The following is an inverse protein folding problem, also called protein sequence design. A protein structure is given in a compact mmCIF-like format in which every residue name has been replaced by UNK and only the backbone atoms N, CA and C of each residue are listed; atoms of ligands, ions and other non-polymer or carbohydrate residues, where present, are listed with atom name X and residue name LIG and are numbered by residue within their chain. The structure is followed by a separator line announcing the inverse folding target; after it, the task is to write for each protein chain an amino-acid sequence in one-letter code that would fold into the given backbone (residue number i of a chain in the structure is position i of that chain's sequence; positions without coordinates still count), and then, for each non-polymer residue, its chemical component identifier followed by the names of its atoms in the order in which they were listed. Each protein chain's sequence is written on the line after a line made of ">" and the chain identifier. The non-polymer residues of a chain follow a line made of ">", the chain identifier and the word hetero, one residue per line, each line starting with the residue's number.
data_IF_656275804075
#
_entry.id   IF_656275804075
#
_cell.length_a   1.000
_cell.length_b   1.000
_cell.length_c   1.000
_cell.angle_alpha   90.00
_cell.angle_beta   90.00
_cell.angle_gamma   90.00
#
_symmetry.space_group_name_H-M   'P 1'
#
loop_
_entity.id
_entity.type
_entity.pdbx_description
1 polymer ?
#
# COMPACT_ATOMS: atom_id res chain seq x y z
N UNK A 1 45.97 -10.42 14.98
CA UNK A 1 46.49 -9.28 13.67
C UNK A 1 44.32 -9.51 13.83
N UNK A 2 43.85 -7.36 13.92
CA UNK A 2 42.75 -7.67 13.45
C UNK A 2 42.58 -8.04 12.22
N UNK A 3 41.25 -8.11 11.70
CA UNK A 3 40.75 -8.55 10.65
C UNK A 3 39.95 -6.96 10.37
N UNK A 4 40.63 -5.83 9.38
CA UNK A 4 39.31 -4.87 9.09
C UNK A 4 38.88 -5.81 7.49
N UNK A 5 38.08 -5.25 7.65
CA UNK A 5 36.85 -5.04 6.12
C UNK A 5 37.28 -3.72 5.44
N UNK A 6 37.87 -4.06 4.29
CA UNK A 6 37.77 -3.17 3.37
C UNK A 6 36.95 -3.26 2.16
N UNK A 7 36.62 -2.35 1.29
CA UNK A 7 35.85 -2.26 0.36
C UNK A 7 36.47 -0.91 -0.46
N UNK A 8 36.61 -0.93 -2.05
CA UNK A 8 37.38 -0.45 -2.61
C UNK A 8 38.57 0.59 -2.13
N UNK A 9 39.53 0.59 -0.96
CA UNK A 9 40.38 0.91 -0.43
C UNK A 9 40.02 2.01 0.67
N UNK A 10 38.29 1.60 1.14
CA UNK A 10 37.92 2.13 2.48
C UNK A 10 37.95 1.44 3.66
N UNK A 11 38.00 1.37 4.71
CA UNK A 11 38.24 0.26 5.86
C UNK A 11 36.99 0.57 6.49
N UNK A 12 36.27 -0.42 6.95
CA UNK A 12 34.54 -1.04 7.50
C UNK A 12 35.35 -0.13 8.65
N UNK A 13 34.72 0.80 9.59
CA UNK A 13 34.60 1.27 10.27
C UNK A 13 33.29 1.17 11.46
N UNK A 14 32.30 1.10 10.96
CA UNK A 14 30.70 1.13 11.73
C UNK A 14 29.83 0.44 10.36
N UNK A 15 28.96 -0.37 11.56
CA UNK A 15 28.04 -0.75 11.08
C UNK A 15 26.73 -1.01 11.65
N UNK A 16 25.57 -0.84 11.41
CA UNK A 16 24.27 -1.04 11.26
C UNK A 16 23.14 -2.43 10.39
N UNK A 17 22.59 -3.01 10.85
CA UNK A 17 22.34 -4.12 11.10
C UNK A 17 20.12 -4.10 11.09
N UNK A 18 19.86 -3.87 10.14
CA UNK A 18 17.90 -4.34 10.07
C UNK A 18 17.62 -5.21 9.11
N UNK A 19 17.06 -6.19 9.35
CA UNK A 19 16.58 -7.46 9.03
C UNK A 19 17.97 -8.09 8.47
N UNK A 20 17.91 -8.55 7.12
CA UNK A 20 18.84 -9.55 6.37
C UNK A 20 19.96 -8.38 6.16
N UNK A 21 19.60 -7.00 5.94
CA UNK A 21 20.48 -5.80 5.46
C UNK A 21 21.30 -5.34 6.45
N UNK A 22 22.36 -4.64 5.84
CA UNK A 22 24.19 -4.85 6.79
C UNK A 22 24.34 -3.39 5.92
N UNK A 23 24.03 -1.92 6.70
CA UNK A 23 24.87 -0.81 6.26
C UNK A 23 25.77 -0.57 7.19
N UNK A 24 26.94 -0.04 6.12
CA UNK A 24 28.20 0.78 6.73
C UNK A 24 28.62 1.61 6.34
N UNK A 25 29.52 2.23 7.06
CA UNK A 25 30.36 3.49 6.62
C UNK A 25 31.91 2.93 6.43
N UNK A 26 32.22 3.61 5.52
CA UNK A 26 34.01 3.00 5.58
C UNK A 26 34.43 4.55 5.34
N UNK A 27 35.61 4.94 5.47
CA UNK A 27 36.93 5.87 5.69
C UNK A 27 37.82 5.08 4.61
N UNK A 28 38.38 5.88 4.09
CA UNK A 28 39.82 6.14 3.57
C UNK A 28 40.62 7.88 3.93
N UNK A 29 41.87 6.93 3.98
CA UNK A 29 42.76 8.26 4.37
C UNK A 29 42.98 9.68 3.59
N UNK A 30 42.99 9.54 2.40
CA UNK A 30 43.51 10.26 1.48
C UNK A 30 42.16 10.24 0.14
N UNK A 31 41.85 9.80 0.00
CA UNK A 31 40.49 9.66 -0.87
C UNK A 31 39.60 11.50 -1.01
N UNK A 32 39.52 12.30 -1.67
CA UNK A 32 38.92 13.64 -2.33
C UNK A 32 37.24 13.11 -1.03
N UNK A 33 36.59 12.42 -1.14
CA UNK A 33 35.81 12.08 -0.19
C UNK A 33 36.04 10.95 0.57
N UNK A 34 36.28 11.42 1.90
CA UNK A 34 37.16 10.29 2.65
C UNK A 34 36.14 9.40 3.46
N UNK A 35 34.97 9.71 3.56
CA UNK A 35 33.61 8.76 3.60
C UNK A 35 32.68 8.01 2.84
N UNK A 36 32.45 6.76 3.17
CA UNK A 36 31.56 6.49 2.15
C UNK A 36 30.22 5.45 3.38
N UNK A 37 29.10 5.89 2.57
CA UNK A 37 27.92 4.70 3.30
C UNK A 37 27.41 2.98 1.88
N UNK A 38 27.32 2.19 2.25
CA UNK A 38 27.29 1.22 1.12
C UNK A 38 25.62 0.39 1.95
N UNK A 39 24.89 -0.28 1.39
CA UNK A 39 24.28 -0.99 1.90
C UNK A 39 25.21 -2.84 1.82
N UNK A 40 25.45 -3.19 2.38
CA UNK A 40 26.36 -5.09 2.69
C UNK A 40 25.42 -5.99 2.18
N UNK A 41 25.72 -6.65 1.66
CA UNK A 41 24.81 -8.00 1.92
C UNK A 41 26.06 -9.12 2.03
N UNK A 42 25.67 -9.97 2.82
CA UNK A 42 26.70 -11.54 2.89
C UNK A 42 27.91 -10.89 3.38
N UNK A 43 28.38 -10.00 4.07
CA UNK A 43 29.44 -8.89 4.28
C UNK A 43 30.53 -9.05 3.35
N UNK A 44 30.53 -9.42 2.03
CA UNK A 44 31.29 -8.99 0.81
C UNK A 44 30.85 -8.11 -0.29
N UNK A 45 29.65 -8.05 -0.56
CA UNK A 45 28.86 -7.62 -1.55
C UNK A 45 28.44 -5.97 -1.41
N UNK A 46 28.68 -5.11 -1.62
CA UNK A 46 28.90 -3.74 -1.78
C UNK A 46 28.23 -2.64 -2.86
N UNK A 47 26.77 -2.32 -2.14
CA UNK A 47 26.09 -2.06 -3.31
C UNK A 47 25.66 0.03 -2.71
N UNK A 48 25.27 0.60 -3.58
CA UNK A 48 24.90 2.03 -3.93
C UNK A 48 25.47 2.71 -2.79
N UNK A 49 26.85 3.20 -3.12
CA UNK A 49 28.05 3.96 -2.32
C UNK A 49 27.02 5.53 -2.31
N UNK A 50 27.27 5.80 -1.21
CA UNK A 50 26.83 7.00 -0.91
C UNK A 50 28.31 8.08 -0.41
N UNK A 51 29.42 8.56 -0.81
CA UNK A 51 30.66 9.46 -1.17
C UNK A 51 30.67 11.04 -0.13
N UNK A 52 31.03 10.60 1.07
CA UNK A 52 31.16 12.15 1.68
C UNK A 52 32.15 13.06 1.99
N UNK A 53 32.52 13.94 1.74
CA UNK A 53 33.98 14.70 2.20
C UNK A 53 34.00 14.95 3.94
N UNK A 54 32.85 14.62 4.98
CA UNK A 54 32.48 14.94 6.48
C UNK A 54 31.65 14.06 6.65
N UNK A 55 32.63 13.44 8.35
CA UNK A 55 31.68 12.40 8.77
C UNK A 55 30.68 12.78 9.34
N UNK A 56 30.45 13.33 9.77
CA UNK A 56 28.76 14.01 10.17
C UNK A 56 27.56 13.70 8.80
N UNK A 57 28.11 14.00 8.21
CA UNK A 57 27.38 13.97 6.91
C UNK A 57 27.27 12.41 6.34
N UNK A 58 28.13 11.76 6.37
CA UNK A 58 28.11 10.36 6.31
C UNK A 58 27.47 9.43 7.33
N UNK A 59 27.66 9.92 8.52
CA UNK A 59 27.01 9.08 9.69
C UNK A 59 25.45 9.70 9.73
N UNK A 60 24.94 10.65 9.44
CA UNK A 60 23.48 10.70 8.78
C UNK A 60 23.19 10.15 7.67
N UNK A 61 23.81 10.23 7.09
CA UNK A 61 23.65 9.14 5.67
C UNK A 61 23.46 7.60 6.02
N UNK A 62 23.84 7.18 6.62
CA UNK A 62 24.24 5.63 7.60
C UNK A 62 22.71 5.61 8.66
N UNK A 63 22.26 6.42 9.05
CA UNK A 63 21.04 6.62 10.19
C UNK A 63 19.96 6.71 9.10
N UNK A 64 19.81 7.48 7.98
CA UNK A 64 18.67 7.41 7.44
C UNK A 64 18.32 6.50 6.78
N UNK A 65 19.24 5.74 6.09
CA UNK A 65 19.12 4.16 4.97
C UNK A 65 18.67 2.81 6.00
N UNK A 66 19.47 3.01 7.54
CA UNK A 66 18.93 2.03 8.34
C UNK A 66 17.06 2.41 8.33
N UNK A 67 17.42 3.75 9.00
CA UNK A 67 15.49 4.03 8.95
C UNK A 67 14.12 3.59 7.93
N UNK A 68 15.02 4.04 6.93
CA UNK A 68 13.67 3.57 5.43
C UNK A 68 13.76 2.32 5.45
N UNK A 69 14.90 1.37 5.73
CA UNK A 69 14.98 -0.41 5.97
C UNK A 69 13.88 -0.98 6.76
N UNK A 70 14.16 -0.20 8.03
CA UNK A 70 13.05 -0.15 9.12
C UNK A 70 11.37 -0.10 8.42
N UNK A 71 11.08 1.55 7.98
CA UNK A 71 10.00 1.43 7.51
C UNK A 71 9.42 0.62 6.33
N UNK A 72 10.33 0.60 5.61
CA UNK A 72 10.30 -1.08 4.12
C UNK A 72 9.70 -2.09 4.97
N UNK A 73 10.79 -2.74 5.78
CA UNK A 73 10.35 -4.15 6.73
C UNK A 73 9.08 -3.80 7.75
N UNK A 74 8.63 -2.68 8.11
CA UNK A 74 7.56 -2.45 8.81
C UNK A 74 6.20 -2.68 7.95
N UNK A 75 6.23 -1.77 6.67
CA UNK A 75 5.07 -1.61 5.30
C UNK A 75 5.26 -3.24 4.81
N UNK A 76 6.09 -4.04 4.64
CA UNK A 76 6.08 -5.38 4.30
C UNK A 76 5.19 -6.62 5.37
N UNK A 77 5.45 -6.32 6.69
CA UNK A 77 4.69 -7.06 7.92
C UNK A 77 3.20 -6.09 7.58
N UNK A 78 3.38 -4.65 7.80
CA UNK A 78 2.00 -4.47 7.53
C UNK A 78 1.12 -4.98 6.16
N UNK A 79 2.18 -5.80 5.33
CA UNK A 79 1.30 -6.23 4.06
C UNK A 79 0.87 -7.67 4.12
N UNK A 80 1.71 -8.33 5.01
CA UNK A 80 1.67 -9.51 4.89
C UNK A 80 0.80 -10.20 6.32
N UNK A 81 0.87 -9.63 6.73
CA UNK A 81 -0.94 -9.70 8.09
C UNK A 81 -2.36 -9.93 7.08
N UNK A 82 -2.35 -10.90 6.49
CA UNK A 82 -3.65 -11.30 5.77
C UNK A 82 -4.61 -10.85 7.33
N UNK A 83 -5.36 -10.04 6.52
CA UNK A 83 -6.16 -10.01 8.09
C UNK A 83 -7.17 -10.85 8.68
N UNK A 84 -7.32 -11.19 9.64
CA UNK A 84 -7.99 -12.70 9.48
C UNK A 84 -9.81 -12.21 8.88
N UNK A 85 -10.11 -13.24 8.39
CA UNK A 85 -11.75 -13.06 8.07
C UNK A 85 -12.51 -12.65 9.27
N UNK A 86 -13.80 -11.78 9.54
CA UNK A 86 -14.38 -11.81 10.20
C UNK A 86 -15.14 -12.89 10.22
N UNK A 87 -15.20 -13.34 11.86
CA UNK A 87 -16.14 -14.37 12.74
C UNK A 87 -17.50 -14.00 12.67
N UNK A 88 -18.11 -12.76 12.64
CA UNK A 88 -19.56 -12.32 12.59
C UNK A 88 -19.59 -11.21 11.80
N UNK A 89 -20.71 -11.57 11.11
CA UNK A 89 -21.58 -9.77 10.43
C UNK A 89 -22.47 -9.10 11.03
N UNK A 90 -22.94 -8.35 10.81
CA UNK A 90 -23.94 -7.55 10.96
C UNK A 90 -25.33 -8.11 10.17
N UNK A 91 -25.39 -8.88 9.27
CA UNK A 91 -26.70 -9.96 8.71
C UNK A 91 -26.49 -10.81 9.21
N UNK A 92 -26.00 -11.23 10.30
CA UNK A 92 -26.29 -12.66 10.90
C UNK A 92 -24.93 -13.66 10.71
N UNK A 93 -25.51 -14.62 10.92
CA UNK A 93 -23.92 -15.98 10.97
C UNK A 93 -23.64 -16.22 9.84
N UNK A 94 -22.48 -15.90 9.69
CA UNK A 94 -21.92 -15.99 8.18
C UNK A 94 -22.00 -17.68 7.82
N UNK A 95 -22.59 -17.61 6.61
CA UNK A 95 -22.47 -18.74 5.71
C UNK A 95 -21.29 -19.10 4.44
N UNK A 96 -21.07 -17.86 3.57
CA UNK A 96 -19.93 -18.07 3.03
C UNK A 96 -19.00 -16.80 3.64
N UNK A 97 -17.99 -16.75 3.27
CA UNK A 97 -16.81 -15.37 3.41
C UNK A 97 -15.54 -15.75 2.51
N UNK A 98 -15.76 -14.59 1.06
CA UNK A 98 -14.61 -14.42 0.58
C UNK A 98 -13.55 -13.47 0.41
N UNK A 99 -12.36 -13.56 0.46
CA UNK A 99 -11.05 -12.97 0.79
C UNK A 99 -11.34 -11.89 -0.96
N UNK A 100 -11.98 -10.57 -0.76
CA UNK A 100 -11.98 -10.04 -2.11
C UNK A 100 -10.48 -9.42 -2.37
N UNK A 101 -10.05 -8.69 -1.63
CA UNK A 101 -8.36 -8.79 -0.86
C UNK A 101 -8.40 -8.34 -0.07
N UNK A 102 -6.47 -8.51 0.62
CA UNK A 102 -6.57 -8.03 2.41
C UNK A 102 -7.29 -7.41 2.77
N UNK A 103 -8.31 -7.51 3.66
CA UNK A 103 -8.82 -6.82 4.97
C UNK A 103 -10.52 -5.94 3.86
N UNK A 104 -10.54 -7.07 3.07
CA UNK A 104 -11.91 -6.78 2.35
C UNK A 104 -13.01 -8.19 2.12
N UNK A 105 -14.17 -8.57 2.41
CA UNK A 105 -14.68 -9.62 2.53
C UNK A 105 -15.99 -9.44 1.63
N UNK A 106 -16.37 -10.51 1.00
CA UNK A 106 -17.57 -10.35 0.74
C UNK A 106 -18.30 -11.46 1.59
N UNK A 107 -19.28 -11.11 2.15
CA UNK A 107 -20.04 -12.06 3.66
C UNK A 107 -21.64 -12.22 2.56
N UNK A 108 -21.65 -13.34 2.78
CA UNK A 108 -22.98 -14.16 2.87
C UNK A 108 -23.41 -14.80 4.08
N UNK A 109 -25.48 -14.86 4.47
CA UNK A 109 -25.75 -15.30 5.28
C UNK A 109 -27.30 -15.96 4.91
N UNK A 110 -27.80 -16.46 5.86
CA UNK A 110 -29.10 -16.95 4.75
C UNK A 110 -30.13 -15.87 4.58
N UNK A 111 -29.98 -14.67 5.22
CA UNK A 111 -31.14 -13.71 4.48
C UNK A 111 -30.43 -12.37 3.58
N UNK A 112 -29.25 -12.02 4.30
CA UNK A 112 -28.45 -11.07 3.95
C UNK A 112 -27.04 -10.86 3.68
N UNK A 113 -26.42 -10.50 3.03
CA UNK A 113 -24.84 -10.38 2.89
C UNK A 113 -24.58 -9.12 2.75
N UNK A 114 -23.10 -8.95 2.21
CA UNK A 114 -22.16 -7.74 1.65
C UNK A 114 -20.83 -7.59 1.64
N UNK A 115 -20.48 -6.52 1.85
CA UNK A 115 -19.04 -6.05 1.85
C UNK A 115 -18.35 -5.91 3.27
N UNK A 116 -18.03 -6.25 3.65
CA UNK A 116 -17.32 -5.53 5.22
C UNK A 116 -15.65 -5.71 4.54
N UNK A 117 -15.35 -4.51 5.19
CA UNK A 117 -14.07 -3.69 4.67
C UNK A 117 -13.36 -2.96 6.13
N UNK A 118 -12.51 -3.43 6.44
CA UNK A 118 -11.67 -3.19 7.42
C UNK A 118 -11.94 -1.66 7.86
N UNK A 119 -11.89 -1.03 8.85
CA UNK A 119 -11.92 0.37 9.11
C UNK A 119 -11.16 0.89 8.73
N UNK A 120 -9.58 0.68 9.17
CA UNK A 120 -8.22 1.45 9.27
C UNK A 120 -8.22 1.13 7.35
N UNK A 121 -8.66 0.20 6.63
CA UNK A 121 -8.06 0.01 5.42
C UNK A 121 -9.18 1.37 4.61
N UNK A 122 -10.81 1.16 5.25
CA UNK A 122 -11.59 1.82 4.11
C UNK A 122 -11.13 3.82 4.32
N UNK A 123 -10.72 3.90 5.79
CA UNK A 123 -10.09 5.41 5.81
C UNK A 123 -9.17 5.76 4.69
N UNK A 124 -8.10 4.70 4.97
CA UNK A 124 -6.78 4.78 3.77
C UNK A 124 -6.99 5.08 2.36
N UNK A 125 -8.40 4.15 1.85
CA UNK A 125 -8.40 4.36 0.39
C UNK A 125 -9.45 4.33 -0.07
N UNK A 126 -10.73 4.64 0.84
CA UNK A 126 -12.43 5.38 0.25
C UNK A 126 -12.27 6.31 0.45
N UNK A 127 -13.06 7.42 -0.88
CA UNK A 127 -13.46 8.59 -0.68
C UNK A 127 -14.18 8.96 0.46
N UNK A 128 -14.30 10.12 1.17
CA UNK A 128 -15.44 10.12 2.40
C UNK A 128 -16.88 10.47 1.94
N UNK A 129 -17.21 10.41 0.70
CA UNK A 129 -18.86 10.32 0.26
C UNK A 129 -18.48 8.59 0.27
N UNK A 130 -18.14 7.56 -0.06
CA UNK A 130 -18.13 6.31 0.03
C UNK A 130 -18.06 6.09 1.90
N UNK A 131 -17.40 6.43 2.07
CA UNK A 131 -17.50 6.40 3.84
C UNK A 131 -19.15 6.05 4.33
N UNK A 132 -19.41 7.23 3.83
CA UNK A 132 -20.90 7.33 4.32
C UNK A 132 -22.29 6.92 3.03
N UNK A 133 -21.73 5.95 2.55
CA UNK A 133 -22.84 4.99 2.14
C UNK A 133 -22.51 3.88 2.41
N UNK A 134 -21.64 3.68 3.85
CA UNK A 134 -22.06 2.16 4.55
C UNK A 134 -22.32 2.76 6.15
N UNK A 135 -22.14 1.36 6.99
CA UNK A 135 -21.83 1.75 8.08
C UNK A 135 -20.94 1.13 9.09
N UNK A 136 -20.84 1.52 10.06
CA UNK A 136 -19.51 1.35 10.64
C UNK A 136 -20.15 -0.10 12.24
N UNK A 137 -19.64 -1.66 11.92
CA UNK A 137 -19.93 -2.52 12.86
C UNK A 137 -18.38 -3.26 13.33
N UNK A 138 -18.24 -3.28 14.42
CA UNK A 138 -17.19 -4.08 14.96
C UNK A 138 -15.73 -4.29 14.37
N UNK A 139 -15.30 -2.93 13.58
CA UNK A 139 -13.92 -2.37 13.10
C UNK A 139 -13.99 -2.99 11.87
N UNK A 140 -15.32 -2.76 11.07
CA UNK A 140 -15.63 -2.65 9.40
C UNK A 140 -16.59 -1.84 9.14
N UNK A 141 -16.30 -1.51 8.28
CA UNK A 141 -17.32 -0.54 7.12
C UNK A 141 -18.05 -1.37 6.21
N UNK A 142 -19.57 -1.42 6.28
CA UNK A 142 -20.19 -2.61 6.02
C UNK A 142 -20.79 -1.89 5.07
N UNK A 143 -20.65 -2.27 3.69
CA UNK A 143 -22.17 -2.09 2.65
C UNK A 143 -22.76 -3.63 2.44
N UNK A 144 -24.19 -2.94 2.32
CA UNK A 144 -25.25 -4.08 1.90
C UNK A 144 -25.33 -4.44 0.76
N UNK A 145 -25.33 -5.98 0.46
CA UNK A 145 -25.61 -6.42 -0.89
C UNK A 145 -26.29 -5.76 -2.37
N UNK A 146 -27.37 -5.38 -1.69
CA UNK A 146 -28.66 -4.84 -3.01
C UNK A 146 -28.65 -3.44 -3.33
N UNK A 147 -27.67 -2.45 -2.69
CA UNK A 147 -27.42 -1.26 -3.41
C UNK A 147 -25.81 -0.68 -2.29
N UNK A 148 -25.39 -0.97 -1.34
CA UNK A 148 -24.65 -0.18 -0.73
C UNK A 148 -23.31 -0.88 -1.30
N UNK A 149 -23.12 -2.51 -1.40
CA UNK A 149 -22.13 -2.98 -2.09
C UNK A 149 -21.10 -2.46 -3.42
N UNK A 150 -21.99 -1.90 -4.06
CA UNK A 150 -21.12 -1.59 -5.85
C UNK A 150 -20.63 -0.46 -5.32
N UNK A 151 -20.82 0.59 -4.28
CA UNK A 151 -20.08 1.78 -3.60
C UNK A 151 -18.34 1.38 -3.04
N UNK A 152 -18.75 0.17 -2.19
CA UNK A 152 -17.40 -0.50 -1.88
C UNK A 152 -16.39 -1.02 -3.40
N UNK A 153 -17.27 -2.07 -4.15
CA UNK A 153 -16.64 -2.46 -5.48
C UNK A 153 -15.91 -1.51 -6.37
N UNK A 154 -16.92 -0.12 -5.93
CA UNK A 154 -16.33 1.02 -7.29
C UNK A 154 -15.09 1.17 -6.81
N UNK A 155 -15.25 1.61 -5.55
CA UNK A 155 -13.98 2.51 -4.94
C UNK A 155 -12.37 1.40 -5.09
N UNK A 156 -13.06 -0.15 -5.03
CA UNK A 156 -11.72 -1.21 -5.11
C UNK A 156 -11.35 -1.28 -6.85
N UNK A 157 -12.06 -1.40 -7.59
CA UNK A 157 -11.43 -1.27 -8.41
C UNK A 157 -11.11 0.16 -9.16
N UNK A 158 -11.17 1.24 -8.73
CA UNK A 158 -11.07 2.54 -8.74
C UNK A 158 -9.17 2.59 -8.28
N UNK A 159 -8.72 1.72 -7.55
CA UNK A 159 -7.53 1.80 -6.67
C UNK A 159 -7.00 0.33 -6.98
N UNK A 160 -7.69 -0.04 -7.99
CA UNK A 160 -7.67 -1.21 -8.83
C UNK A 160 -6.54 -2.54 -7.23
N UNK A 161 -7.66 -2.55 -6.95
CA UNK A 161 -7.43 -3.67 -5.47
C UNK A 161 -7.92 -4.87 -6.13
N UNK A 162 -8.96 -4.50 -6.40
CA UNK A 162 -9.95 -5.87 -7.37
C UNK A 162 -9.87 -5.52 -9.28
N UNK A 163 -10.29 -6.50 -9.57
CA UNK A 163 -10.47 -6.59 -11.48
C UNK A 163 -11.86 -6.72 -10.88
N UNK A 164 -12.28 -6.34 -12.19
CA UNK A 164 -13.71 -6.15 -12.66
C UNK A 164 -13.82 -7.51 -13.31
N UNK A 165 -14.47 -8.72 -12.99
CA UNK A 165 -14.28 -9.93 -13.66
C UNK A 165 -14.81 -10.22 -15.15
N UNK A 166 -14.29 -11.03 -15.54
CA UNK A 166 -14.79 -11.09 -17.00
C UNK A 166 -14.79 -12.70 -17.36
N UNK A 167 -16.05 -13.05 -17.62
CA UNK A 167 -16.35 -14.77 -17.40
C UNK A 167 -17.62 -14.66 -18.76
N UNK A 168 -18.17 -15.90 -18.88
CA UNK A 168 -19.29 -16.03 -19.42
C UNK A 168 -20.74 -15.03 -19.46
N UNK A 169 -20.35 -14.33 -17.83
CA UNK A 169 -21.74 -13.77 -17.62
C UNK A 169 -21.55 -12.32 -17.93
N UNK A 170 -20.23 -11.62 -18.05
CA UNK A 170 -19.50 -10.40 -18.09
C UNK A 170 -18.54 -10.78 -18.96
N UNK A 171 -18.86 -10.22 -20.14
CA UNK A 171 -17.59 -9.63 -21.23
C UNK A 171 -17.20 -8.81 -20.56
N UNK A 172 -16.20 -8.06 -21.42
CA UNK A 172 -15.04 -6.64 -21.18
C UNK A 172 -16.14 -5.45 -20.78
N UNK A 173 -15.83 -5.01 -19.62
CA UNK A 173 -16.74 -3.90 -19.45
C UNK A 173 -17.82 -4.05 -19.08
N UNK A 174 -18.69 -5.13 -19.25
CA UNK A 174 -20.12 -5.14 -18.52
C UNK A 174 -20.45 -5.12 -17.67
N UNK A 175 -19.35 -6.11 -16.27
CA UNK A 175 -19.42 -5.71 -14.99
C UNK A 175 -19.52 -4.06 -14.47
N UNK A 176 -18.34 -3.82 -14.80
CA UNK A 176 -18.39 -2.32 -14.22
C UNK A 176 -19.27 -1.25 -14.78
N UNK A 177 -20.02 -1.57 -16.10
CA UNK A 177 -21.41 -1.11 -16.42
C UNK A 177 -22.68 -1.14 -15.45
N UNK A 178 -22.76 -2.22 -15.13
CA UNK A 178 -23.92 -3.08 -13.96
C UNK A 178 -23.55 -2.31 -12.65
N UNK A 179 -22.71 -2.33 -12.03
CA UNK A 179 -21.97 -1.57 -10.75
C UNK A 179 -22.19 0.32 -11.09
N UNK A 180 -21.25 0.89 -12.19
CA UNK A 180 -21.89 2.34 -12.21
C UNK A 180 -23.22 2.86 -12.31
N UNK A 181 -23.74 2.01 -13.11
CA UNK A 181 -25.24 1.96 -13.56
C UNK A 181 -25.70 2.06 -11.81
N UNK A 182 -25.68 1.23 -10.98
CA UNK A 182 -26.63 0.91 -9.78
C UNK A 182 -25.66 2.41 -9.08
N UNK A 183 -24.47 2.35 -8.96
CA UNK A 183 -23.88 3.57 -8.19
C UNK A 183 -24.58 4.95 -8.56
N UNK A 184 -25.12 4.95 -9.44
CA UNK A 184 -25.87 6.14 -10.09
C UNK A 184 -27.08 6.54 -9.64
N UNK A 185 -27.89 5.34 -9.65
CA UNK A 185 -29.28 5.33 -9.10
C UNK A 185 -29.52 5.47 -7.81
N UNK A 186 -28.63 4.70 -7.02
CA UNK A 186 -28.71 4.23 -5.69
C UNK A 186 -27.94 5.56 -4.65
N UNK A 187 -26.69 5.90 -4.82
CA UNK A 187 -25.93 6.80 -4.43
C UNK A 187 -25.49 7.86 -5.39
N UNK A 188 -26.28 8.83 -5.91
CA UNK A 188 -25.97 9.77 -6.88
C UNK A 188 -24.64 10.97 -6.60
N UNK A 189 -24.95 11.02 -5.10
CA UNK A 189 -23.83 12.18 -4.18
C UNK A 189 -22.48 11.39 -4.51
N UNK A 190 -22.33 10.01 -4.06
CA UNK A 190 -21.11 9.92 -4.15
C UNK A 190 -20.90 9.41 -5.90
N UNK A 191 -21.81 9.33 -6.40
CA UNK A 191 -21.15 9.10 -8.40
C UNK A 191 -20.72 10.78 -8.51
N UNK A 192 -21.58 11.55 -8.62
CA UNK A 192 -21.20 13.04 -8.96
C UNK A 192 -19.49 13.31 -8.19
N UNK A 193 -19.37 13.51 -7.10
CA UNK A 193 -18.09 13.37 -6.33
C UNK A 193 -17.13 12.18 -6.82
N UNK A 194 -17.47 11.39 -7.16
CA UNK A 194 -15.99 10.52 -7.55
C UNK A 194 -15.70 11.14 -9.34
N UNK A 195 -17.25 11.42 -10.08
CA UNK A 195 -16.34 11.90 -11.28
C UNK A 195 -15.80 13.24 -11.35
N UNK A 196 -16.14 14.36 -10.28
CA UNK A 196 -15.28 15.29 -9.95
C UNK A 196 -13.87 15.10 -9.92
N UNK A 197 -13.78 14.42 -8.86
CA UNK A 197 -12.54 13.54 -8.45
C UNK A 197 -11.51 12.88 -9.50
N UNK A 198 -12.13 12.31 -10.58
CA UNK A 198 -11.30 11.82 -11.48
C UNK A 198 -11.06 12.44 -12.57
N UNK A 199 -12.28 13.74 -13.31
CA UNK A 199 -11.89 15.09 -14.30
C UNK A 199 -11.04 15.51 -13.55
N UNK A 200 -10.69 15.76 -11.92
CA UNK A 200 -9.79 16.96 -11.59
C UNK A 200 -8.27 15.91 -11.65
N UNK A 201 -8.21 15.02 -11.74
CA UNK A 201 -6.59 14.21 -11.81
C UNK A 201 -6.44 14.22 -13.09
N UNK A 202 -7.36 14.12 -14.10
CA UNK A 202 -6.94 14.21 -15.36
C UNK A 202 -6.38 15.42 -15.99
N UNK A 203 -6.68 16.57 -15.57
CA UNK A 203 -6.93 18.10 -15.58
C UNK A 203 -5.17 18.27 -15.03
N UNK A 204 -4.61 17.24 -13.60
CA UNK A 204 -3.58 18.19 -13.32
C UNK A 204 -2.52 17.49 -14.18
N UNK A 205 -2.70 15.68 -14.59
CA UNK A 205 -2.00 14.84 -15.43
C UNK A 205 -1.61 15.46 -16.84
N UNK A 206 -2.27 16.20 -17.16
CA UNK A 206 -2.44 17.00 -19.04
C UNK A 206 -1.25 18.61 -18.33
N UNK A 207 -1.76 18.90 -17.29
CA UNK A 207 -1.10 20.18 -17.44
C UNK A 207 0.73 19.96 -17.07
N UNK A 208 0.68 19.03 -15.91
CA UNK A 208 2.50 18.47 -15.84
C UNK A 208 2.83 17.96 -17.28
N UNK A 209 2.75 17.16 -18.20
CA UNK A 209 2.97 16.68 -19.46
C UNK A 209 2.76 17.61 -20.72
N UNK A 210 2.75 18.99 -20.18
CA UNK A 210 2.65 19.80 -20.91
C UNK A 210 4.20 20.93 -20.55
N UNK A 211 4.18 21.15 -19.18
CA UNK A 211 5.50 21.33 -19.27
C UNK A 211 7.30 20.80 -18.74
N UNK A 212 6.81 19.43 -19.45
CA UNK A 212 7.77 18.71 -20.13
C UNK A 212 8.37 18.85 -21.58
#
# INVERSE_FOLDING_TARGET
>A
MMDYRENAGYIITDSCHVGDSEFVLGVHLTAPQQFVTWKCSNRTDYDWGHYFSDLFSAQKDLVARAQEEVQCLEDQRQNTIVPEAPSYSPWGNIQECETLCPGVYSVSTPGHGGIMVRRELAEKIFRKEAMGCGFIEGGYLCFEEDCDAQVALRELMDKKMIQAPVNERFGPGAYEAVINSSVQIHHPEYWQAREKAISGQNRQAKKKGRER
#
